data_IF_425415852318
#
_entry.id   IF_425415852318
#
_cell.length_a   1.000
_cell.length_b   1.000
_cell.length_c   1.000
_cell.angle_alpha   90.00
_cell.angle_beta   90.00
_cell.angle_gamma   90.00
#
_symmetry.space_group_name_H-M   'P 1'
#
loop_
_entity.id
_entity.type
_entity.pdbx_description
1 polymer ?
#
# COMPACT_ATOMS: atom_id res chain seq x y z
N UNK A 1 -22.95 21.39 33.21
CA UNK A 1 -21.13 20.52 32.71
C UNK A 1 -21.72 20.50 31.07
N UNK A 2 -20.72 22.06 30.24
CA UNK A 2 -20.74 21.81 28.90
C UNK A 2 -19.28 21.73 28.95
N UNK A 3 -19.08 20.36 28.60
CA UNK A 3 -17.16 19.85 27.44
C UNK A 3 -17.44 20.84 26.42
N UNK A 4 -16.45 22.37 26.51
CA UNK A 4 -16.44 22.52 24.84
C UNK A 4 -15.11 21.94 24.89
N UNK A 5 -15.55 21.04 23.27
CA UNK A 5 -14.13 20.62 22.41
C UNK A 5 -13.71 21.59 21.86
N UNK A 6 -12.85 21.99 21.72
CA UNK A 6 -11.76 23.03 21.86
C UNK A 6 -11.15 22.35 20.44
N UNK A 7 -11.75 22.17 19.41
CA UNK A 7 -11.62 22.40 17.77
C UNK A 7 -10.40 23.14 17.61
N UNK A 8 -9.20 22.83 17.67
CA UNK A 8 -7.57 23.27 17.76
C UNK A 8 -8.45 23.92 15.97
N UNK A 9 -7.61 24.61 15.47
CA UNK A 9 -7.83 25.04 13.71
C UNK A 9 -6.54 24.38 13.50
N UNK A 10 -6.78 23.80 12.29
CA UNK A 10 -6.07 22.69 11.44
C UNK A 10 -4.87 23.35 11.00
N UNK A 11 -3.30 22.73 11.60
CA UNK A 11 -2.28 23.68 10.82
C UNK A 11 -2.48 23.95 9.13
N UNK A 12 -2.26 25.33 8.94
CA UNK A 12 -2.04 25.52 7.49
C UNK A 12 -1.19 24.12 6.64
N UNK A 13 -0.12 23.40 7.24
CA UNK A 13 -0.17 22.63 6.39
C UNK A 13 -0.97 21.22 5.96
N UNK A 14 -1.71 20.73 7.18
CA UNK A 14 -2.83 20.27 6.78
C UNK A 14 -3.93 20.42 5.92
N UNK A 15 -4.19 21.95 6.12
CA UNK A 15 -4.66 22.29 4.64
C UNK A 15 -4.30 22.40 3.34
N UNK A 16 -3.31 22.50 2.82
CA UNK A 16 -2.91 22.27 1.66
C UNK A 16 -2.22 21.05 1.25
N UNK A 17 -2.40 20.12 2.18
CA UNK A 17 -2.84 18.63 1.89
C UNK A 17 -4.10 18.05 1.46
N UNK A 18 -4.89 18.95 1.96
CA UNK A 18 -6.40 18.13 2.04
C UNK A 18 -6.49 17.92 0.09
N UNK A 19 -6.02 18.84 -0.85
CA UNK A 19 -6.37 18.93 -2.52
C UNK A 19 -5.26 17.40 -2.66
N UNK A 20 -4.46 17.54 -2.06
CA UNK A 20 -3.62 16.17 -2.56
C UNK A 20 -3.76 14.84 -1.87
N UNK A 21 -4.34 15.24 -0.88
CA UNK A 21 -5.12 13.62 -0.42
C UNK A 21 -6.06 12.99 -0.82
N UNK A 22 -7.09 14.16 -0.62
CA UNK A 22 -8.57 13.77 -2.07
C UNK A 22 -7.57 12.87 -3.10
N UNK A 23 -6.93 13.73 -4.00
CA UNK A 23 -6.44 12.88 -5.50
C UNK A 23 -5.85 11.72 -5.03
N UNK A 24 -4.87 11.61 -3.76
CA UNK A 24 -4.44 10.40 -3.69
C UNK A 24 -5.37 9.44 -3.57
N UNK A 25 -6.52 9.51 -2.49
CA UNK A 25 -7.95 8.82 -2.29
C UNK A 25 -8.47 8.49 -4.24
N UNK A 26 -8.45 9.39 -4.84
CA UNK A 26 -9.13 8.98 -5.84
C UNK A 26 -8.08 8.18 -6.69
N UNK A 27 -6.82 8.07 -6.58
CA UNK A 27 -6.19 7.23 -7.22
C UNK A 27 -5.94 6.02 -6.99
N UNK A 28 -6.12 5.51 -5.14
CA UNK A 28 -5.81 4.45 -4.71
C UNK A 28 -7.64 3.51 -5.30
N UNK A 29 -8.51 4.24 -5.11
CA UNK A 29 -9.49 3.73 -5.41
C UNK A 29 -9.91 3.47 -6.69
N UNK A 30 -9.27 4.14 -7.56
CA UNK A 30 -8.86 3.74 -9.30
C UNK A 30 -7.98 2.73 -9.07
N UNK A 31 -7.15 2.63 -8.39
CA UNK A 31 -6.45 1.26 -8.86
C UNK A 31 -7.45 0.29 -7.82
N UNK A 32 -7.65 -0.36 -6.64
CA UNK A 32 -8.68 -0.91 -6.96
C UNK A 32 -9.93 -1.37 -7.06
N UNK A 33 -10.40 -0.58 -7.92
CA UNK A 33 -11.62 -1.05 -8.54
C UNK A 33 -11.58 -2.24 -9.76
N UNK A 34 -10.71 -1.95 -10.25
CA UNK A 34 -9.34 -2.98 -11.30
C UNK A 34 -9.59 -4.13 -10.58
N UNK A 35 -10.24 -4.64 -9.48
CA UNK A 35 -10.26 -5.83 -8.68
C UNK A 35 -11.99 -6.45 -8.09
N UNK A 36 -13.12 -5.22 -8.47
CA UNK A 36 -14.14 -5.05 -8.30
C UNK A 36 -14.98 -5.16 -9.79
N UNK A 37 -14.56 -4.89 -10.65
CA UNK A 37 -15.12 -4.84 -11.98
C UNK A 37 -15.27 -5.92 -12.74
N UNK A 38 -14.13 -6.98 -12.29
CA UNK A 38 -13.92 -8.61 -12.96
C UNK A 38 -14.78 -9.38 -12.60
N UNK A 39 -15.42 -9.31 -11.62
CA UNK A 39 -16.52 -10.36 -10.98
C UNK A 39 -17.85 -10.36 -11.65
N UNK A 40 -17.52 -10.73 -12.84
CA UNK A 40 -18.53 -11.36 -12.95
C UNK A 40 -19.96 -11.12 -13.19
N UNK A 41 -20.71 -10.65 -13.81
CA UNK A 41 -22.03 -10.28 -14.26
C UNK A 41 -23.26 -9.74 -13.38
N UNK A 42 -23.68 -8.43 -13.83
CA UNK A 42 -25.01 -7.69 -13.20
C UNK A 42 -25.24 -7.15 -12.25
N UNK A 43 -24.96 -6.04 -11.76
CA UNK A 43 -25.16 -5.08 -10.94
C UNK A 43 -23.71 -4.38 -10.42
N UNK A 44 -23.61 -3.15 -11.02
CA UNK A 44 -22.59 -2.17 -9.99
C UNK A 44 -23.05 -2.58 -8.33
N UNK A 45 -22.61 -3.36 -7.51
CA UNK A 45 -22.79 -3.46 -6.30
C UNK A 45 -22.47 -2.51 -5.52
N UNK A 46 -23.38 -1.84 -4.86
CA UNK A 46 -23.19 -0.60 -4.14
C UNK A 46 -22.05 -0.60 -3.08
N UNK A 47 -22.40 -1.85 -2.78
CA UNK A 47 -21.25 -2.62 -1.43
C UNK A 47 -20.33 -2.95 -2.02
N UNK A 48 -20.08 -3.29 -2.72
CA UNK A 48 -18.30 -3.48 -3.70
C UNK A 48 -17.97 -1.69 -3.60
N UNK A 49 -18.72 -1.02 -4.29
CA UNK A 49 -18.09 0.40 -4.87
C UNK A 49 -17.78 1.09 -3.34
N UNK A 50 -18.49 0.86 -2.74
CA UNK A 50 -18.95 1.86 -0.84
C UNK A 50 -17.30 0.76 -0.32
N UNK A 51 -16.78 -0.66 -0.73
CA UNK A 51 -15.97 -0.68 0.12
C UNK A 51 -14.94 -1.02 -0.34
N UNK A 52 -14.99 -0.78 -2.02
CA UNK A 52 -13.66 0.10 -2.31
C UNK A 52 -13.18 1.50 -1.66
N UNK A 53 -14.23 1.93 -1.88
CA UNK A 53 -13.82 3.70 -1.49
C UNK A 53 -13.52 4.12 0.05
N UNK A 54 -14.24 3.00 0.74
CA UNK A 54 -13.45 2.64 2.03
C UNK A 54 -12.24 2.09 2.51
N UNK A 55 -11.70 1.25 1.66
CA UNK A 55 -10.48 0.71 1.59
C UNK A 55 -9.60 1.69 1.21
N UNK A 56 -9.68 2.52 -0.45
CA UNK A 56 -8.71 3.41 -0.27
C UNK A 56 -8.49 4.88 0.57
N UNK A 57 -9.97 4.67 1.53
CA UNK A 57 -9.86 6.06 2.72
C UNK A 57 -8.89 5.78 3.58
N UNK A 58 -9.16 4.25 3.59
CA UNK A 58 -8.20 3.75 4.80
C UNK A 58 -6.50 3.50 5.07
N UNK A 59 -6.44 3.47 3.08
CA UNK A 59 -4.75 3.38 3.13
C UNK A 59 -4.53 4.56 2.99
N UNK A 60 -5.46 5.34 2.60
CA UNK A 60 -4.55 6.87 2.55
C UNK A 60 -4.44 7.68 3.82
N UNK A 61 -5.28 7.27 4.58
CA UNK A 61 -5.13 7.47 6.66
C UNK A 61 -3.64 6.97 6.87
N UNK A 62 -3.36 5.29 6.41
CA UNK A 62 -2.55 5.03 7.14
C UNK A 62 -0.91 5.57 6.38
N UNK A 63 -1.07 5.82 5.38
CA UNK A 63 0.03 6.76 4.52
C UNK A 63 0.25 8.10 5.27
N UNK A 64 -0.69 8.61 5.36
CA UNK A 64 -0.39 9.86 5.99
C UNK A 64 0.25 9.62 7.72
N UNK A 65 -0.54 8.84 8.48
CA UNK A 65 -0.40 8.48 9.68
C UNK A 65 1.00 7.54 10.01
N UNK A 66 1.53 7.28 8.90
CA UNK A 66 2.50 6.21 9.22
C UNK A 66 3.77 6.78 10.31
N UNK A 67 4.21 6.14 11.06
CA UNK A 67 4.74 6.36 12.33
C UNK A 67 6.59 6.80 11.66
N UNK A 68 7.36 7.69 12.22
CA UNK A 68 8.59 8.27 12.18
C UNK A 68 8.54 9.39 10.94
N UNK A 69 7.61 9.95 10.42
CA UNK A 69 7.49 11.00 9.10
C UNK A 69 7.71 12.06 9.68
N UNK A 70 8.87 12.78 10.13
CA UNK A 70 9.46 14.36 10.10
C UNK A 70 8.87 15.02 8.80
N UNK A 71 9.06 14.09 7.80
CA UNK A 71 9.23 14.99 6.02
C UNK A 71 7.37 14.32 5.50
N UNK A 72 6.52 14.83 6.12
CA UNK A 72 5.12 14.03 6.16
C UNK A 72 5.01 14.17 4.16
N UNK A 73 4.94 15.55 3.77
CA UNK A 73 5.05 15.35 2.32
C UNK A 73 5.69 14.96 1.09
N UNK A 74 7.24 14.51 1.54
CA UNK A 74 8.26 13.74 0.40
C UNK A 74 7.92 12.30 0.88
N UNK A 75 7.76 11.55 2.43
CA UNK A 75 7.78 10.58 2.15
C UNK A 75 6.35 10.23 1.56
N UNK A 76 5.14 10.41 2.43
CA UNK A 76 3.84 10.01 1.23
C UNK A 76 3.63 10.02 0.30
N UNK A 77 4.33 11.02 -0.93
CA UNK A 77 4.39 11.38 -2.18
C UNK A 77 5.43 10.07 -2.91
N UNK A 78 6.52 9.80 -2.23
CA UNK A 78 7.28 8.87 -2.56
C UNK A 78 6.53 7.21 -1.76
N UNK A 79 6.11 6.95 -0.76
CA UNK A 79 5.52 6.05 -0.59
C UNK A 79 3.96 5.41 -1.29
N UNK A 80 3.09 6.64 -1.99
CA UNK A 80 1.99 6.38 -2.80
C UNK A 80 2.42 5.84 -4.12
N UNK A 81 3.79 6.77 -4.60
CA UNK A 81 4.41 6.04 -5.91
C UNK A 81 5.08 4.58 -6.09
N UNK A 82 4.88 4.19 -4.79
CA UNK A 82 5.59 2.35 -4.78
C UNK A 82 4.52 2.05 -4.82
N UNK A 83 3.66 1.92 -3.67
CA UNK A 83 2.43 1.14 -3.50
C UNK A 83 1.11 1.63 -4.68
N UNK A 84 0.98 2.45 -5.59
CA UNK A 84 0.09 2.18 -6.57
C UNK A 84 0.54 1.18 -7.40
N UNK A 85 1.55 0.85 -7.96
CA UNK A 85 1.87 -0.11 -8.71
C UNK A 85 1.22 -1.07 -8.80
N UNK A 86 1.34 -1.82 -7.41
CA UNK A 86 1.50 -2.99 -6.74
C UNK A 86 0.10 -2.95 -6.55
N UNK A 87 -1.01 -2.22 -6.46
CA UNK A 87 -2.41 -1.85 -6.02
C UNK A 87 -2.78 -2.57 -7.43
N UNK A 88 -2.58 -2.06 -8.30
CA UNK A 88 -2.62 -2.07 -9.76
C UNK A 88 -2.74 -3.30 -10.65
N UNK A 89 -1.52 -4.39 -10.04
CA UNK A 89 -1.45 -5.91 -10.44
C UNK A 89 -2.81 -6.76 -10.54
N UNK A 90 -2.85 -7.39 -11.14
CA UNK A 90 -4.46 -8.14 -11.27
C UNK A 90 -3.85 -9.99 -10.75
N UNK A 91 -3.21 -9.79 -10.41
CA UNK A 91 -2.70 -11.39 -9.86
C UNK A 91 -3.65 -11.30 -8.22
N UNK A 92 -4.55 -12.70 -8.10
CA UNK A 92 -5.62 -13.10 -6.77
C UNK A 92 -4.54 -12.92 -5.75
N UNK A 93 -3.26 -13.03 -6.04
CA UNK A 93 -2.31 -12.37 -4.58
C UNK A 93 -1.97 -11.64 -4.58
N UNK A 94 -2.52 -10.29 -4.95
CA UNK A 94 -1.52 -9.01 -4.98
C UNK A 94 -2.54 -8.31 -3.75
N UNK A 95 -1.39 -7.33 -3.72
CA UNK A 95 -1.83 -6.27 -2.07
C UNK A 95 -3.13 -5.89 -2.47
N UNK A 96 -3.89 -5.69 -3.91
CA UNK A 96 -4.95 -4.98 -3.31
C UNK A 96 -6.30 -6.38 -3.41
N UNK A 97 -5.98 -7.32 -4.03
CA UNK A 97 -6.68 -8.43 -3.61
C UNK A 97 -6.62 -8.75 -2.49
N UNK A 98 -5.76 -9.23 -1.67
CA UNK A 98 -5.86 -9.20 -0.07
C UNK A 98 -6.42 -8.27 0.49
N UNK A 99 -6.32 -7.01 0.59
CA UNK A 99 -6.82 -6.05 0.53
C UNK A 99 -8.21 -6.05 0.87
N UNK A 100 -8.46 -6.28 -0.35
CA UNK A 100 -10.32 -6.35 -0.86
C UNK A 100 -11.14 -7.38 0.15
N UNK A 101 -10.15 -8.71 0.38
CA UNK A 101 -10.64 -9.62 1.12
C UNK A 101 -10.46 -9.20 2.82
N UNK A 102 -9.59 -8.47 3.21
CA UNK A 102 -9.46 -8.23 4.40
C UNK A 102 -7.73 -9.45 5.41
N UNK A 103 -7.61 -9.65 4.68
CA UNK A 103 -6.70 -10.56 4.36
C UNK A 103 -5.22 -9.73 4.95
N UNK A 104 -5.41 -8.45 4.40
CA UNK A 104 -3.95 -7.60 4.72
C UNK A 104 -4.91 -5.93 5.04
N UNK A 105 -4.56 -5.56 6.36
CA UNK A 105 -4.87 -4.66 6.79
C UNK A 105 -4.14 -3.11 6.05
N UNK A 106 -4.79 -1.99 5.86
CA UNK A 106 -4.18 -0.78 5.20
C UNK A 106 -3.03 -0.55 5.95
N UNK A 107 -2.77 -0.72 7.13
CA UNK A 107 -1.28 -0.17 7.63
C UNK A 107 -0.02 -1.04 7.42
N UNK A 108 -0.82 -2.54 7.42
CA UNK A 108 0.05 -3.57 6.85
C UNK A 108 0.43 -3.22 5.75
N UNK A 109 -0.39 -2.77 4.67
CA UNK A 109 -0.11 -2.94 2.86
C UNK A 109 0.69 -1.79 3.00
N UNK A 110 0.57 -0.44 3.91
CA UNK A 110 1.66 0.59 3.40
C UNK A 110 3.27 0.36 3.69
N UNK A 111 3.35 -0.79 5.06
CA UNK A 111 4.52 -1.40 5.71
C UNK A 111 5.41 -1.99 4.99
N UNK A 112 4.33 -2.40 3.83
CA UNK A 112 5.41 -4.06 3.11
C UNK A 112 6.72 -3.26 2.41
N UNK A 113 7.19 -4.03 2.26
CA UNK A 113 8.78 -4.38 1.88
C UNK A 113 9.03 -3.58 0.17
N UNK A 114 9.85 -3.13 -0.10
CA UNK A 114 9.39 -3.13 -2.12
C UNK A 114 9.46 -4.60 -2.38
N UNK A 115 9.68 -5.40 -2.30
CA UNK A 115 10.02 -6.78 -2.96
C UNK A 115 9.24 -7.29 -2.34
N UNK A 116 8.21 -7.48 -1.24
CA UNK A 116 6.71 -7.64 -1.28
C UNK A 116 5.66 -7.16 -2.17
N UNK A 117 6.27 -5.95 -2.48
CA UNK A 117 5.07 -5.21 -2.97
C UNK A 117 5.38 -5.26 -5.10
N UNK A 118 6.42 -6.25 -5.33
CA UNK A 118 6.07 -6.49 -6.68
C UNK A 118 5.65 -7.71 -6.95
N UNK A 119 5.56 -7.65 -8.23
CA UNK A 119 4.47 -8.89 -9.03
C UNK A 119 5.13 -10.32 -8.41
N UNK A 120 4.69 -11.24 -8.56
CA UNK A 120 4.67 -12.71 -8.17
C UNK A 120 5.62 -13.24 -8.91
N UNK A 121 6.29 -13.15 -10.19
CA UNK A 121 7.20 -13.40 -10.74
C UNK A 121 8.58 -12.54 -10.18
N UNK A 122 8.86 -11.47 -10.23
CA UNK A 122 9.88 -10.72 -9.76
C UNK A 122 10.12 -11.13 -8.43
N UNK A 123 9.08 -11.15 -7.68
CA UNK A 123 9.77 -11.63 -6.66
C UNK A 123 9.94 -12.94 -5.95
N UNK A 124 9.91 -14.19 -6.94
CA UNK A 124 10.48 -14.83 -7.42
C UNK A 124 11.57 -15.45 -7.70
N UNK A 125 11.80 -14.23 -8.98
CA UNK A 125 12.90 -13.64 -9.40
C UNK A 125 14.17 -13.55 -7.99
N UNK A 126 13.82 -12.32 -7.31
CA UNK A 126 14.71 -11.66 -6.31
C UNK A 126 14.73 -13.52 -5.27
N UNK A 127 13.89 -13.79 -4.81
CA UNK A 127 14.63 -14.85 -3.99
C UNK A 127 15.15 -15.75 -4.47
N UNK A 128 15.44 -15.94 -5.87
CA UNK A 128 15.92 -17.55 -6.42
C UNK A 128 17.49 -16.64 -6.09
N UNK A 129 17.89 -15.65 -6.16
CA UNK A 129 18.93 -14.24 -6.54
C UNK A 129 19.32 -14.20 -5.41
N UNK A 130 18.66 -14.55 -4.30
CA UNK A 130 18.79 -13.77 -2.69
C UNK A 130 19.08 -15.61 -2.41
N UNK A 131 18.84 -16.54 -2.82
CA UNK A 131 19.21 -17.71 -2.21
C UNK A 131 20.27 -18.49 -2.80
N UNK A 132 20.58 -18.19 -4.38
CA UNK A 132 22.26 -18.28 -5.07
C UNK A 132 23.31 -17.47 -4.38
N UNK A 133 22.56 -16.20 -3.95
CA UNK A 133 23.90 -15.27 -3.02
C UNK A 133 23.92 -16.16 -1.54
N UNK A 134 23.59 -16.47 -0.99
CA UNK A 134 23.53 -17.12 0.04
C UNK A 134 24.20 -18.78 0.15
N UNK A 135 24.38 -19.18 -1.22
CA UNK A 135 24.81 -20.71 -1.28
C UNK A 135 25.99 -20.31 -1.66
N UNK A 136 26.48 -19.03 -2.53
CA UNK A 136 27.62 -18.91 -3.29
C UNK A 136 28.77 -18.73 -2.11
N UNK A 137 28.24 -18.03 -1.06
CA UNK A 137 28.99 -17.12 0.09
C UNK A 137 29.24 -18.61 0.84
N UNK A 138 28.52 -19.14 1.04
CA UNK A 138 28.21 -20.70 2.39
C UNK A 138 29.30 -21.97 1.51
N UNK A 139 29.01 -21.37 0.20
CA UNK A 139 30.28 -22.54 -0.69
C UNK A 139 31.73 -21.72 -0.43
N UNK A 140 31.92 -20.03 -0.20
CA UNK A 140 33.03 -19.56 -0.36
C UNK A 140 33.80 -19.73 1.43
N UNK A 141 32.94 -19.86 1.76
CA UNK A 141 33.28 -20.11 3.62
C UNK A 141 33.66 -21.80 3.56
N UNK A 142 33.83 -22.64 3.27
CA UNK A 142 33.67 -23.91 3.33
C UNK A 142 35.22 -24.52 2.67
N UNK A 143 35.96 -23.27 1.77
CA UNK A 143 36.97 -23.44 1.06
C UNK A 143 38.39 -23.07 2.28
N UNK A 144 39.21 -24.37 2.39
CA UNK A 144 40.33 -23.83 2.80
C UNK A 144 41.15 -22.92 2.49
N UNK A 145 41.11 -21.54 3.05
CA UNK A 145 42.04 -20.66 2.97
C UNK A 145 40.82 -18.57 2.85
N UNK A 146 39.61 -18.98 3.27
CA UNK A 146 38.86 -17.97 3.33
C UNK A 146 39.28 -17.42 5.06
#
# INVERSE_FOLDING_TARGET
>A
MAAATRTQPLSSSDERLCPVRAKARDMLAAALRTHTDGTGGGRADADAHSHVELSASELERALYRGPGRRDTGAVYRTTLRTLLPALRQTDAGCVAARLLRGELSAEQAVSLPPAELAPAELRAALAAKAAKRAADEAAWERLPGG
#
